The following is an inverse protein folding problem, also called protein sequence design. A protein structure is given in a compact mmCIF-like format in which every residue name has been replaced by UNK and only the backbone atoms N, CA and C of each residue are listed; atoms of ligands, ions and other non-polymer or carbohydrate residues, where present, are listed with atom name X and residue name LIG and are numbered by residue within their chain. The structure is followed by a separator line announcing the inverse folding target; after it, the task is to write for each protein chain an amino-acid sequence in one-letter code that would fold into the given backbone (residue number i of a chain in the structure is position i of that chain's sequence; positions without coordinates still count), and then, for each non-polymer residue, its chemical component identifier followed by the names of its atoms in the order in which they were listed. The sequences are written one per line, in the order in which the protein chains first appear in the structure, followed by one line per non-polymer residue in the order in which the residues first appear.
data_IF_275754986217
#
_entry.id   IF_275754986217
#
_cell.length_a   1.000
_cell.length_b   1.000
_cell.length_c   1.000
_cell.angle_alpha   90.00
_cell.angle_beta   90.00
_cell.angle_gamma   90.00
#
_symmetry.space_group_name_H-M   'P 1'
#
loop_
_entity.id
_entity.type
_entity.pdbx_description
1 polymer ?
#
# COMPACT_ATOMS: atom_id res chain seq x y z
N UNK A 1 -6.58 -14.50 -44.43
CA UNK A 1 -6.18 -14.04 -42.68
C UNK A 1 -7.00 -13.10 -41.68
N UNK A 2 -7.26 -13.44 -40.71
CA UNK A 2 -8.06 -12.72 -40.06
C UNK A 2 -7.67 -11.83 -39.05
N UNK A 3 -6.92 -10.69 -39.16
CA UNK A 3 -7.18 -9.62 -38.51
C UNK A 3 -7.25 -9.70 -37.03
N UNK A 4 -6.57 -10.32 -36.10
CA UNK A 4 -5.95 -9.73 -35.12
C UNK A 4 -6.27 -8.24 -34.38
N UNK A 5 -7.17 -7.84 -34.06
CA UNK A 5 -7.32 -6.51 -33.28
C UNK A 5 -6.70 -7.18 -32.02
N UNK A 6 -5.68 -6.50 -31.60
CA UNK A 6 -5.19 -6.45 -30.30
C UNK A 6 -5.91 -5.49 -29.36
N UNK A 7 -6.96 -6.33 -28.85
CA UNK A 7 -7.60 -6.07 -28.09
C UNK A 7 -6.18 -5.15 -27.07
N UNK A 8 -5.98 -3.97 -26.99
CA UNK A 8 -5.15 -3.14 -26.13
C UNK A 8 -6.11 -3.52 -24.81
N UNK A 9 -5.15 -4.41 -23.86
CA UNK A 9 -5.80 -4.18 -22.30
C UNK A 9 -5.81 -2.57 -21.86
N UNK A 10 -7.30 -2.31 -21.86
CA UNK A 10 -7.28 -0.83 -21.02
C UNK A 10 -6.86 -1.48 -19.15
N UNK A 11 -6.05 -0.89 -19.21
CA UNK A 11 -5.36 -1.09 -18.07
C UNK A 11 -6.58 -0.42 -16.65
N UNK A 12 -7.43 -1.12 -16.21
CA UNK A 12 -8.01 -0.83 -15.09
C UNK A 12 -7.70 -0.41 -13.81
N UNK A 13 -7.21 0.92 -13.47
CA UNK A 13 -5.72 1.08 -12.74
C UNK A 13 -6.89 1.22 -11.38
N UNK A 14 -8.77 1.50 -11.39
CA UNK A 14 -9.26 1.84 -10.30
C UNK A 14 -9.65 0.30 -9.59
N UNK A 15 -9.56 -0.85 -10.76
CA UNK A 15 -9.40 -1.95 -10.38
C UNK A 15 -8.44 -2.11 -9.61
N UNK A 16 -6.85 -1.97 -9.85
CA UNK A 16 -6.01 -2.41 -9.51
C UNK A 16 -5.80 -1.45 -8.10
N UNK A 17 -5.93 -0.29 -7.97
CA UNK A 17 -6.21 0.60 -6.75
C UNK A 17 -7.13 -0.53 -5.50
N UNK A 18 -8.17 -0.61 -5.86
CA UNK A 18 -9.02 -1.08 -5.02
C UNK A 18 -8.62 -2.90 -4.52
N UNK A 19 -7.74 -3.55 -5.60
CA UNK A 19 -7.61 -4.85 -4.59
C UNK A 19 -6.06 -4.51 -3.86
N UNK A 20 -5.34 -3.93 -4.18
CA UNK A 20 -4.01 -3.63 -3.59
C UNK A 20 -4.79 -2.38 -2.28
N UNK A 21 -5.05 -1.63 -2.31
CA UNK A 21 -6.09 -1.24 -0.68
C UNK A 21 -6.78 -2.63 0.12
N UNK A 22 -7.30 -3.44 -0.28
CA UNK A 22 -7.76 -4.46 0.73
C UNK A 22 -6.58 -5.25 1.32
N UNK A 23 -5.23 -5.69 0.09
CA UNK A 23 -4.42 -5.84 0.66
C UNK A 23 -3.77 -5.71 1.72
N UNK A 24 -3.82 -3.70 1.57
CA UNK A 24 -2.91 -3.18 2.62
C UNK A 24 -3.66 -3.38 4.00
N UNK A 25 -5.28 -3.31 3.75
CA UNK A 25 -6.23 -3.49 5.02
C UNK A 25 -6.04 -5.00 6.13
N UNK A 26 -5.77 -5.98 4.95
CA UNK A 26 -5.31 -7.21 5.71
C UNK A 26 -4.08 -7.36 6.64
N UNK A 27 -3.08 -6.27 5.55
CA UNK A 27 -1.25 -6.88 6.70
C UNK A 27 -1.81 -5.25 7.74
N UNK A 28 -2.61 -4.51 7.42
CA UNK A 28 -2.55 -3.26 8.29
C UNK A 28 -3.37 -3.90 9.76
N UNK A 29 -3.95 -4.71 9.21
CA UNK A 29 -4.49 -5.76 10.51
C UNK A 29 -3.72 -6.82 11.46
N UNK A 30 -2.87 -7.77 10.32
CA UNK A 30 -2.15 -9.00 10.84
C UNK A 30 -0.89 -7.64 11.68
N UNK A 31 -0.31 -6.50 11.24
CA UNK A 31 0.62 -5.73 12.23
C UNK A 31 0.09 -5.31 13.54
N UNK A 32 -1.57 -5.08 13.56
CA UNK A 32 -1.89 -4.42 14.50
C UNK A 32 -2.10 -5.83 15.50
N UNK A 33 -2.04 -7.39 15.09
CA UNK A 33 -2.25 -8.17 16.13
C UNK A 33 -1.10 -8.68 16.55
N UNK A 34 0.10 -8.24 15.99
CA UNK A 34 1.31 -8.65 16.26
C UNK A 34 2.01 -8.05 17.17
N UNK A 35 2.80 -9.24 17.86
CA UNK A 35 3.29 -9.04 19.15
C UNK A 35 4.47 -8.43 18.91
N UNK A 36 5.18 -9.00 17.97
CA UNK A 36 6.84 -9.20 18.05
C UNK A 36 6.96 -7.87 17.22
N UNK A 37 7.48 -7.16 17.95
CA UNK A 37 8.36 -5.42 17.20
C UNK A 37 8.75 -5.57 16.34
N UNK A 38 9.66 -6.58 15.99
CA UNK A 38 10.96 -6.71 14.81
C UNK A 38 9.75 -7.48 13.44
N UNK A 39 8.79 -8.41 13.41
CA UNK A 39 7.79 -8.96 12.48
C UNK A 39 6.61 -7.01 12.38
N UNK A 40 6.38 -6.87 13.37
CA UNK A 40 5.83 -5.44 13.31
C UNK A 40 6.24 -4.10 12.29
N UNK A 41 7.37 -4.06 12.96
CA UNK A 41 8.80 -3.92 11.86
C UNK A 41 8.37 -4.16 10.36
N UNK A 42 9.02 -4.93 10.14
CA UNK A 42 8.54 -5.55 8.84
C UNK A 42 7.62 -5.58 7.86
N UNK A 43 6.63 -5.27 8.99
CA UNK A 43 4.65 -5.46 8.49
C UNK A 43 4.62 -4.16 7.91
N UNK A 44 5.17 -3.05 8.72
CA UNK A 44 4.59 -1.83 8.58
C UNK A 44 5.96 -1.04 7.53
N UNK A 45 6.62 -1.68 7.04
CA UNK A 45 7.81 -1.20 6.05
C UNK A 45 7.02 -1.41 4.49
N UNK A 46 6.32 -3.05 4.50
CA UNK A 46 5.67 -3.45 3.55
C UNK A 46 4.22 -2.52 3.56
N UNK A 47 3.88 -2.00 4.62
CA UNK A 47 2.56 -0.92 4.30
C UNK A 47 2.41 0.14 3.54
N UNK A 48 3.89 0.96 4.16
CA UNK A 48 3.81 2.18 3.49
C UNK A 48 4.64 2.12 2.06
N UNK A 49 5.62 1.07 1.77
CA UNK A 49 5.43 0.04 0.35
C UNK A 49 4.16 0.72 -0.58
N UNK A 50 3.48 -0.41 -0.41
CA UNK A 50 2.25 -0.72 -0.31
C UNK A 50 1.32 0.96 -0.74
N UNK A 51 1.16 1.60 0.03
CA UNK A 51 1.40 2.73 -0.32
C UNK A 51 1.41 3.86 -1.15
N UNK A 52 2.71 3.46 -1.06
CA UNK A 52 3.28 4.22 -2.57
C UNK A 52 2.49 4.10 -4.05
N UNK A 53 2.75 2.39 -3.90
CA UNK A 53 2.25 2.16 -5.34
C UNK A 53 0.70 2.04 -5.37
N UNK A 54 -0.03 2.37 -4.34
CA UNK A 54 -1.26 3.07 -4.15
C UNK A 54 -1.58 4.35 -4.86
N UNK A 55 -0.67 5.50 -4.27
CA UNK A 55 -0.57 6.77 -5.22
C UNK A 55 0.02 6.84 -6.61
N UNK A 56 1.18 5.93 -6.90
CA UNK A 56 1.05 5.25 -8.14
C UNK A 56 0.00 5.24 -9.04
N UNK A 57 -0.58 4.17 -8.66
CA UNK A 57 -2.05 3.94 -9.46
C UNK A 57 -3.08 6.02 -9.61
N UNK A 58 -2.98 6.10 -8.51
CA UNK A 58 -3.52 7.40 -8.98
C UNK A 58 -3.03 8.43 -10.14
N UNK A 59 -1.89 8.34 -9.76
CA UNK A 59 -1.10 9.33 -10.52
C UNK A 59 -1.09 8.56 -12.08
N UNK A 60 -1.56 7.74 -12.13
CA UNK A 60 -1.11 6.56 -13.60
C UNK A 60 -2.85 6.79 -14.14
N UNK A 61 -3.85 7.38 -13.44
CA UNK A 61 -5.16 7.58 -13.87
C UNK A 61 -6.10 6.72 -12.86
N UNK A 62 -6.15 6.14 -11.74
CA UNK A 62 -7.00 5.64 -11.07
C UNK A 62 -7.78 7.17 -10.05
N UNK A 63 -9.28 7.15 -10.12
CA UNK A 63 -10.09 7.94 -9.71
C UNK A 63 -10.39 8.09 -8.45
N UNK A 64 -9.16 8.13 -7.11
CA UNK A 64 -8.77 8.56 -5.97
C UNK A 64 -8.70 9.79 -5.52
N UNK A 65 -8.87 10.51 -3.91
CA UNK A 65 -8.49 11.31 -3.69
C UNK A 65 -6.66 10.56 -3.17
N UNK A 66 -5.83 11.70 -3.67
CA UNK A 66 -4.53 11.25 -3.58
C UNK A 66 -4.08 12.14 -2.07
N UNK A 67 -4.88 13.18 -1.36
CA UNK A 67 -4.41 13.45 -0.96
C UNK A 67 -4.54 13.04 0.57
N UNK A 68 -5.48 12.15 0.47
CA UNK A 68 -6.47 11.18 1.51
C UNK A 68 -5.15 9.65 1.66
N UNK A 69 -4.86 9.50 0.76
CA UNK A 69 -3.72 8.37 0.79
C UNK A 69 -2.48 8.58 0.98
N UNK A 70 -1.72 9.80 0.76
CA UNK A 70 -0.54 10.70 1.46
C UNK A 70 -0.50 10.33 2.77
N UNK A 71 -1.91 11.20 3.61
CA UNK A 71 -1.88 11.01 4.72
C UNK A 71 -1.79 9.81 5.57
N UNK A 72 -2.69 8.86 4.69
CA UNK A 72 -2.33 7.44 5.58
C UNK A 72 -1.56 6.90 5.32
N UNK A 73 -0.59 6.86 4.17
CA UNK A 73 1.36 6.59 4.09
C UNK A 73 2.01 7.24 5.18
N UNK A 74 1.80 8.63 5.33
CA UNK A 74 2.53 9.47 6.24
C UNK A 74 2.41 8.88 7.82
N UNK A 75 1.05 8.67 8.05
CA UNK A 75 0.93 8.42 9.50
C UNK A 75 0.94 6.69 9.27
N UNK A 76 1.54 5.52 8.79
CA UNK A 76 2.03 4.47 8.44
C UNK A 76 3.51 4.61 9.07
N UNK A 77 4.06 5.77 8.60
CA UNK A 77 5.60 5.85 8.37
C UNK A 77 5.63 6.43 10.02
N UNK A 78 4.91 6.99 10.23
CA UNK A 78 5.06 7.63 11.54
C UNK A 78 4.96 6.66 13.03
N UNK A 79 3.98 5.54 12.43
CA UNK A 79 4.23 4.15 13.34
C UNK A 79 5.31 3.62 13.09
N UNK A 80 5.71 3.33 11.93
CA UNK A 80 7.17 2.43 11.77
C UNK A 80 8.16 3.25 12.23
N UNK A 81 8.19 4.37 12.64
CA UNK A 81 9.50 5.47 12.96
C UNK A 81 9.40 5.00 14.54
N UNK A 82 8.31 4.95 14.60
CA UNK A 82 7.99 4.15 16.51
C UNK A 82 8.35 3.09 16.80
N UNK A 83 7.83 2.45 15.75
CA UNK A 83 8.35 1.07 16.36
C UNK A 83 9.48 0.49 16.39
N UNK A 84 9.86 1.66 14.93
CA UNK A 84 12.01 0.98 14.90
C UNK A 84 12.19 2.05 16.13
N UNK A 85 11.98 2.64 16.88
CA UNK A 85 12.94 3.47 18.29
C UNK A 85 12.72 2.10 19.34
N UNK A 86 11.64 1.69 18.88
CA UNK A 86 11.32 0.54 20.47
C UNK A 86 12.47 -0.43 19.95
N UNK A 87 12.17 -1.03 18.75
CA UNK A 87 13.41 -2.22 18.41
C UNK A 87 15.22 -2.11 18.16
N UNK A 88 14.87 -0.42 18.14
CA UNK A 88 16.85 0.10 18.86
C UNK A 88 16.79 0.16 20.21
N UNK A 89 15.83 0.42 21.23
CA UNK A 89 15.97 0.39 22.52
C UNK A 89 15.90 -0.77 23.26
N UNK A 90 15.49 -1.70 22.64
CA UNK A 90 15.56 -3.28 23.55
C UNK A 90 17.06 -3.88 22.97
#
# INVERSE_FOLDING_TARGET
MGLFKKKKTVIDYDAMFKEQYKSINQITQQAHNELDYVIKESLYEVIVEKYNELIDFIDQGAHFDKAHFEALRDNAKKELQSIHQINQSE
#
